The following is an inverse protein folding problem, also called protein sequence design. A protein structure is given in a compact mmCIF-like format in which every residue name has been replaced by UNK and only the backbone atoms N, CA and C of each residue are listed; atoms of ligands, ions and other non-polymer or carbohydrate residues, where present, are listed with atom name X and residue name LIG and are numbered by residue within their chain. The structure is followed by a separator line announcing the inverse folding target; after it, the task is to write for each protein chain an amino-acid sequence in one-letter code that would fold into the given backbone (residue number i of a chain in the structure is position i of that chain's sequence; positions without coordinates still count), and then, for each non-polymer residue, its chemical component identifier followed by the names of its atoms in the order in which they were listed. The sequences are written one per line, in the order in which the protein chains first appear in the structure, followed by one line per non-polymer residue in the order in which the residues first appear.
data_IF_683732768827
#
_entry.id   IF_683732768827
#
_cell.length_a   1.000
_cell.length_b   1.000
_cell.length_c   1.000
_cell.angle_alpha   90.00
_cell.angle_beta   90.00
_cell.angle_gamma   90.00
#
_symmetry.space_group_name_H-M   'P 1'
#
loop_
_entity.id
_entity.type
_entity.pdbx_description
1 polymer ?
#
# COMPACT_ATOMS: atom_id res chain seq x y z
N UNK A 1 1.67 -12.89 0.88
CA UNK A 1 3.10 -11.91 -0.11
C UNK A 1 3.91 -11.37 1.32
N UNK A 2 4.61 -12.24 1.38
CA UNK A 2 5.79 -12.09 2.17
C UNK A 2 6.46 -10.99 2.21
N UNK A 3 6.14 -10.10 1.08
CA UNK A 3 7.18 -8.55 0.54
C UNK A 3 6.94 -7.56 1.34
N UNK A 4 5.14 -7.33 0.97
CA UNK A 4 4.51 -6.50 1.92
C UNK A 4 4.53 -6.25 3.23
N UNK A 5 5.01 -7.48 3.61
CA UNK A 5 4.98 -7.74 5.47
C UNK A 5 6.24 -7.44 5.44
N UNK A 6 7.00 -7.62 5.01
CA UNK A 6 8.30 -7.25 5.57
C UNK A 6 8.56 -5.27 5.35
N UNK A 7 8.26 -4.78 4.16
CA UNK A 7 8.50 -3.44 3.74
C UNK A 7 7.80 -2.84 4.43
N UNK A 8 6.57 -3.15 5.27
CA UNK A 8 5.97 -2.58 5.99
C UNK A 8 4.45 -1.64 4.90
N UNK A 9 2.76 -2.23 5.42
CA UNK A 9 1.98 -1.95 4.16
C UNK A 9 1.81 -0.39 4.25
N UNK A 10 2.42 0.88 4.64
CA UNK A 10 2.51 1.68 5.19
C UNK A 10 3.27 2.36 3.74
N UNK A 11 4.26 1.58 3.88
CA UNK A 11 5.76 2.42 3.51
C UNK A 11 4.82 1.95 1.59
N UNK A 12 4.58 0.84 1.33
CA UNK A 12 3.75 0.53 -0.02
C UNK A 12 2.96 1.61 -0.14
N UNK A 13 2.25 1.82 0.78
CA UNK A 13 0.88 2.88 0.28
C UNK A 13 1.52 4.22 -0.06
N UNK A 14 2.82 4.75 0.68
CA UNK A 14 3.07 6.03 0.43
C UNK A 14 3.93 5.56 -0.78
N UNK A 15 4.53 4.93 -1.43
CA UNK A 15 5.46 4.42 -2.45
C UNK A 15 3.94 4.49 -3.52
N UNK A 16 3.06 3.90 -3.84
CA UNK A 16 2.00 3.84 -4.54
C UNK A 16 1.57 5.53 -4.75
N UNK A 17 1.40 6.13 -4.08
CA UNK A 17 0.90 7.56 -3.47
C UNK A 17 1.63 8.57 -4.74
N UNK A 18 3.63 8.29 -4.20
CA UNK A 18 4.62 8.82 -5.25
C UNK A 18 4.10 8.67 -7.03
N UNK A 19 4.31 7.04 -6.90
CA UNK A 19 4.12 6.58 -8.42
C UNK A 19 2.62 6.79 -9.05
N UNK A 20 1.67 7.36 -8.16
CA UNK A 20 0.91 7.55 -9.04
C UNK A 20 0.60 9.57 -9.14
N UNK A 21 1.17 10.12 -8.50
CA UNK A 21 2.20 11.13 -9.14
C UNK A 21 2.23 11.27 -10.30
N UNK A 22 3.44 10.31 -10.50
CA UNK A 22 4.29 10.23 -11.72
C UNK A 22 4.06 9.50 -12.90
N UNK A 23 2.82 8.87 -12.82
CA UNK A 23 2.59 7.45 -13.37
C UNK A 23 1.27 7.50 -13.64
N UNK A 24 0.48 8.66 -13.20
CA UNK A 24 -1.04 8.84 -13.27
C UNK A 24 -1.73 7.73 -12.42
N UNK A 25 -3.29 7.58 -12.96
CA UNK A 25 -4.39 7.26 -12.11
C UNK A 25 -4.36 5.55 -12.16
N UNK A 26 -3.36 4.89 -12.84
CA UNK A 26 -2.78 3.66 -13.15
C UNK A 26 -2.36 2.77 -11.37
N UNK A 27 -1.37 3.44 -10.75
CA UNK A 27 -1.04 3.55 -9.63
C UNK A 27 -1.80 3.69 -8.43
N UNK A 28 -2.90 4.26 -8.38
CA UNK A 28 -3.88 4.56 -7.95
C UNK A 28 -3.85 3.29 -6.07
N UNK A 29 -3.63 3.32 -5.59
CA UNK A 29 -3.61 2.29 -4.09
C UNK A 29 -5.38 2.04 -3.97
N UNK A 30 -5.16 0.79 -3.96
CA UNK A 30 -6.83 0.28 -3.98
C UNK A 30 -7.11 0.77 -2.50
N UNK A 31 -8.81 0.58 -1.92
CA UNK A 31 -9.21 1.60 -1.39
C UNK A 31 -8.71 0.60 0.50
N UNK A 32 -8.80 -0.75 0.35
CA UNK A 32 -8.31 -1.92 1.29
C UNK A 32 -7.31 -1.53 1.48
N UNK A 33 -5.76 -1.30 0.91
CA UNK A 33 -4.61 -0.80 1.38
C UNK A 33 -4.63 0.12 1.83
N UNK A 34 -5.38 1.21 1.16
CA UNK A 34 -5.15 2.84 2.35
C UNK A 34 -5.52 1.88 3.65
N UNK A 35 -6.68 1.76 4.11
CA UNK A 35 -7.16 0.75 5.09
C UNK A 35 -6.21 0.20 5.94
N UNK A 36 -5.87 -0.90 5.69
CA UNK A 36 -4.34 -1.67 6.08
C UNK A 36 -3.50 -1.09 6.34
N UNK A 37 -3.32 -0.02 5.41
CA UNK A 37 -1.71 0.55 5.73
C UNK A 37 -2.43 1.49 7.30
N UNK A 38 -3.11 2.37 7.17
CA UNK A 38 -3.97 3.40 8.30
C UNK A 38 -4.08 2.27 9.47
N UNK A 39 -4.41 1.07 9.44
CA UNK A 39 -4.65 0.78 10.51
C UNK A 39 -3.16 -0.22 11.07
N UNK A 40 -2.18 -0.46 10.49
CA UNK A 40 -0.82 -1.13 10.51
C UNK A 40 -1.32 -2.49 10.72
N UNK A 41 -2.32 -2.88 9.84
CA UNK A 41 -2.45 -4.20 9.39
C UNK A 41 -1.75 -4.65 8.23
N UNK A 42 -1.34 -6.29 8.27
CA UNK A 42 -0.55 -6.48 7.26
C UNK A 42 -1.64 -7.58 6.34
N UNK A 43 -1.36 -8.08 4.55
CA UNK A 43 -2.67 -8.37 4.26
C UNK A 43 -2.36 -9.97 4.57
N UNK A 44 -1.45 -10.54 5.58
CA UNK A 44 -1.33 -11.54 5.47
C UNK A 44 -2.16 -11.87 7.06
N UNK A 45 -2.99 -10.75 7.98
CA UNK A 45 -3.86 -10.94 8.58
C UNK A 45 -5.09 -10.91 8.18
N UNK A 46 -5.65 -11.17 7.05
CA UNK A 46 -6.58 -11.52 6.29
C UNK A 46 -7.23 -12.76 5.93
#
# INVERSE_FOLDING_TARGET
MHYADAVGLRTVHDALLEFQQQHGEIWKPAPLLARLATEGRRFADL
#
